data_IF_020824664308
#
_entry.id   IF_020824664308
#
_cell.length_a   1.000
_cell.length_b   1.000
_cell.length_c   1.000
_cell.angle_alpha   90.00
_cell.angle_beta   90.00
_cell.angle_gamma   90.00
#
_symmetry.space_group_name_H-M   'P 1'
#
loop_
_entity.id
_entity.type
_entity.pdbx_description
1 polymer ?
#
# COMPACT_ATOMS: atom_id res chain seq x y z
N UNK A 1 2.03 0.36 -9.52
CA UNK A 1 3.13 1.16 -8.89
C UNK A 1 3.48 -0.45 -8.10
N UNK A 2 4.72 -0.69 -7.81
CA UNK A 2 5.35 -1.97 -7.18
C UNK A 2 5.67 -1.09 -6.12
N UNK A 3 5.47 -2.07 -4.42
CA UNK A 3 5.69 -1.47 -2.99
C UNK A 3 6.22 -3.50 -2.74
N UNK A 4 7.24 -2.95 -1.77
CA UNK A 4 8.04 -4.31 -1.54
C UNK A 4 7.87 -4.44 -0.16
N UNK A 5 7.63 -5.61 0.23
CA UNK A 5 6.82 -6.26 1.22
C UNK A 5 8.27 -7.02 2.01
N UNK A 6 8.26 -6.46 2.81
CA UNK A 6 9.61 -6.92 3.92
C UNK A 6 9.60 -7.05 4.88
N UNK A 7 9.72 -8.26 5.85
CA UNK A 7 9.01 -8.98 7.36
C UNK A 7 10.37 -8.56 8.21
N UNK A 8 11.19 -7.57 7.82
CA UNK A 8 11.94 -6.82 9.12
C UNK A 8 12.15 -5.54 8.35
N UNK A 9 12.33 -4.37 8.91
CA UNK A 9 12.52 -3.32 8.60
C UNK A 9 13.86 -2.62 9.16
N UNK A 10 14.72 -2.76 8.22
CA UNK A 10 16.35 -2.28 8.37
C UNK A 10 16.05 -0.90 7.59
N UNK A 11 16.21 0.13 8.66
CA UNK A 11 16.51 1.61 7.90
C UNK A 11 17.85 1.44 7.68
N UNK A 12 18.80 1.31 6.76
CA UNK A 12 20.14 1.62 5.92
C UNK A 12 20.22 3.44 5.68
N UNK A 13 21.26 3.76 5.71
CA UNK A 13 21.77 4.96 5.33
C UNK A 13 21.89 4.96 3.90
N UNK A 14 21.21 6.13 3.43
CA UNK A 14 20.58 6.55 2.00
C UNK A 14 22.14 6.31 1.01
N UNK A 15 22.07 5.43 0.19
CA UNK A 15 23.01 5.92 -1.10
C UNK A 15 21.53 5.93 -2.14
N UNK A 16 21.83 6.33 -3.04
CA UNK A 16 21.12 7.07 -4.26
C UNK A 16 20.25 6.47 -5.04
N UNK A 17 20.05 4.45 -4.28
CA UNK A 17 19.56 3.47 -4.86
C UNK A 17 19.17 2.17 -4.15
N UNK A 18 18.11 1.92 -3.74
CA UNK A 18 17.76 0.65 -3.10
C UNK A 18 17.71 -0.56 -4.03
N UNK A 19 18.22 -1.92 -3.45
CA UNK A 19 18.15 -2.90 -4.07
C UNK A 19 17.66 -3.75 -3.67
N UNK A 20 16.64 -4.83 -3.93
CA UNK A 20 15.95 -6.17 -3.50
C UNK A 20 15.99 -7.46 -4.14
N UNK A 21 16.67 -8.45 -3.32
CA UNK A 21 16.52 -10.13 -4.75
C UNK A 21 15.58 -10.44 -3.87
N UNK A 22 14.90 -11.88 -4.73
CA UNK A 22 13.99 -12.64 -3.88
C UNK A 22 13.04 -12.79 -5.34
N UNK A 23 12.30 -13.67 -5.21
CA UNK A 23 11.28 -14.32 -6.01
C UNK A 23 10.13 -13.35 -7.10
N UNK A 24 10.38 -12.86 -7.81
CA UNK A 24 9.81 -11.72 -8.35
C UNK A 24 8.08 -12.70 -9.09
N UNK A 25 7.27 -12.46 -8.89
CA UNK A 25 5.88 -12.59 -9.35
C UNK A 25 4.76 -11.69 -9.27
N UNK A 26 4.69 -11.66 -10.66
CA UNK A 26 3.64 -11.51 -11.71
C UNK A 26 2.57 -11.60 -11.99
N UNK A 27 1.45 -11.19 -12.76
CA UNK A 27 0.38 -11.96 -13.31
C UNK A 27 0.48 -13.03 -14.36
N UNK A 28 1.56 -12.95 -15.07
CA UNK A 28 1.73 -13.89 -16.14
C UNK A 28 2.96 -14.57 -15.76
N UNK A 29 4.03 -14.25 -14.84
CA UNK A 29 5.02 -15.03 -14.92
C UNK A 29 5.56 -14.50 -13.33
N UNK A 30 6.79 -16.03 -13.09
CA UNK A 30 7.63 -15.69 -12.31
C UNK A 30 8.81 -16.22 -12.11
N UNK A 31 10.09 -15.35 -11.61
CA UNK A 31 11.13 -15.53 -11.63
C UNK A 31 12.35 -15.08 -11.07
N UNK A 32 13.40 -15.76 -10.78
CA UNK A 32 14.41 -14.90 -9.43
C UNK A 32 14.68 -13.99 -9.92
N UNK A 33 14.97 -12.73 -9.07
CA UNK A 33 15.24 -11.28 -9.99
C UNK A 33 15.69 -10.13 -8.98
N UNK A 34 16.76 -9.11 -9.22
CA UNK A 34 17.12 -7.78 -8.78
C UNK A 34 16.21 -6.69 -9.19
N UNK A 35 15.54 -6.00 -8.13
CA UNK A 35 14.88 -4.85 -8.45
C UNK A 35 15.77 -3.56 -7.89
N UNK A 36 16.21 -2.98 -8.54
CA UNK A 36 16.78 -1.01 -8.00
C UNK A 36 16.14 -0.29 -8.27
N UNK A 37 15.96 0.49 -7.15
CA UNK A 37 14.46 1.44 -7.13
C UNK A 37 15.17 2.95 -6.45
N UNK A 38 14.55 3.95 -6.22
CA UNK A 38 14.13 4.96 -5.48
C UNK A 38 12.91 5.23 -5.22
N UNK A 39 12.24 6.53 -5.41
CA UNK A 39 10.91 6.92 -5.81
C UNK A 39 10.10 5.90 -6.61
N UNK A 40 11.06 5.37 -7.41
CA UNK A 40 10.68 4.21 -8.48
C UNK A 40 11.62 3.18 -8.89
N UNK A 41 10.95 2.06 -9.60
CA UNK A 41 11.85 1.28 -9.99
C UNK A 41 12.41 1.59 -11.32
N UNK A 42 13.82 1.77 -11.16
CA UNK A 42 14.87 1.99 -12.19
C UNK A 42 15.02 0.63 -12.99
N UNK A 43 15.57 -0.41 -12.55
CA UNK A 43 15.46 -1.24 -12.75
C UNK A 43 15.16 -2.95 -12.86
N UNK A 44 14.65 -3.72 -13.62
CA UNK A 44 14.37 -5.27 -13.27
C UNK A 44 15.73 -5.81 -13.91
N UNK A 45 16.59 -7.06 -12.96
CA UNK A 45 17.09 -7.55 -13.87
C UNK A 45 16.61 -9.49 -13.64
N UNK A 46 16.83 -9.94 -14.12
CA UNK A 46 16.14 -11.74 -14.18
C UNK A 46 17.83 -12.19 -13.64
N UNK A 47 17.56 -13.14 -12.89
CA UNK A 47 18.82 -13.95 -12.40
C UNK A 47 18.66 -15.30 -12.30
N UNK A 48 19.72 -16.06 -12.74
CA UNK A 48 19.54 -17.49 -12.95
C UNK A 48 18.82 -18.10 -11.44
N UNK A 49 19.80 -18.02 -10.71
CA UNK A 49 19.83 -18.40 -9.21
C UNK A 49 20.06 -17.20 -8.17
N UNK A 50 18.94 -17.80 -6.98
CA UNK A 50 18.88 -16.40 -6.19
C UNK A 50 19.06 -17.41 -4.78
N UNK A 51 20.10 -17.22 -3.88
CA UNK A 51 19.88 -17.26 -2.55
C UNK A 51 18.96 -16.60 -1.71
N UNK A 52 17.41 -16.47 -2.09
CA UNK A 52 16.58 -15.58 -1.40
C UNK A 52 15.22 -16.13 -0.62
N UNK A 53 14.67 -16.40 0.20
CA UNK A 53 13.76 -16.36 0.76
C UNK A 53 12.38 -15.56 0.47
N UNK A 54 13.16 -14.86 -0.08
CA UNK A 54 11.97 -13.35 -0.31
C UNK A 54 10.76 -13.87 -1.39
N UNK A 55 9.70 -13.02 -1.62
CA UNK A 55 8.86 -12.94 -2.21
C UNK A 55 8.93 -11.54 -2.90
N UNK A 56 8.74 -11.25 -4.26
CA UNK A 56 7.88 -9.87 -4.46
C UNK A 56 7.64 -9.41 -5.84
N UNK A 57 6.39 -9.18 -4.80
CA UNK A 57 4.98 -9.23 -5.46
C UNK A 57 4.57 -7.58 -5.85
N UNK A 58 3.73 -7.57 -6.76
CA UNK A 58 2.88 -5.89 -6.94
C UNK A 58 2.08 -5.85 -5.80
N UNK A 59 2.04 -4.41 -4.89
CA UNK A 59 1.24 -4.00 -3.94
C UNK A 59 -0.03 -4.29 -4.07
N UNK A 60 -0.63 -5.27 -3.27
CA UNK A 60 -2.57 -5.21 -3.34
C UNK A 60 -3.38 -3.66 -3.59
N UNK A 61 -4.44 -3.86 -4.76
CA UNK A 61 -5.29 -2.68 -4.77
C UNK A 61 -6.73 -3.10 -4.31
N UNK A 62 -6.87 -2.52 -3.25
CA UNK A 62 -8.26 -3.03 -2.57
C UNK A 62 -9.03 -1.68 -2.90
N UNK A 63 -10.35 -2.12 -3.61
CA UNK A 63 -11.72 -0.85 -3.99
C UNK A 63 -12.45 -0.79 -3.28
N UNK A 64 -12.75 -1.37 -2.19
CA UNK A 64 -14.18 -1.30 -1.33
C UNK A 64 -13.53 -1.67 0.32
N UNK A 65 -13.39 -1.08 1.35
CA UNK A 65 -12.82 -0.75 2.50
C UNK A 65 -13.35 -0.31 3.42
N UNK A 66 -14.03 -0.89 3.98
CA UNK A 66 -15.13 0.12 5.28
C UNK A 66 -14.10 0.01 6.48
N UNK A 67 -13.17 -0.15 6.59
CA UNK A 67 -12.46 -0.13 7.93
C UNK A 67 -11.12 -1.23 7.82
N UNK A 68 -10.49 -1.62 9.17
CA UNK A 68 -9.52 -2.24 9.31
C UNK A 68 -8.90 -1.95 10.08
N UNK A 69 -8.13 -3.03 11.45
CA UNK A 69 -7.12 -2.98 12.37
C UNK A 69 -8.15 -2.20 13.57
N UNK A 70 -9.32 -2.42 14.15
CA UNK A 70 -10.53 -2.12 14.75
C UNK A 70 -10.65 -0.55 14.87
N UNK A 71 -10.30 -0.04 13.53
CA UNK A 71 -10.98 1.41 13.14
C UNK A 71 -11.95 1.47 11.94
N UNK A 72 -13.22 2.24 11.68
CA UNK A 72 -13.74 2.56 10.61
C UNK A 72 -13.55 3.58 9.83
N UNK A 73 -14.05 4.31 8.32
CA UNK A 73 -14.33 4.77 7.62
C UNK A 73 -15.14 5.78 8.19
N UNK A 74 -15.99 5.88 8.80
CA UNK A 74 -16.75 7.36 9.17
C UNK A 74 -16.58 7.30 10.73
N UNK A 75 -15.38 6.88 11.12
CA UNK A 75 -14.70 7.63 12.95
C UNK A 75 -14.04 8.39 13.02
N UNK A 76 -13.38 9.37 11.66
CA UNK A 76 -13.02 11.00 11.38
C UNK A 76 -11.72 10.22 11.07
N UNK A 77 -10.90 11.62 11.13
CA UNK A 77 -9.16 11.53 10.50
C UNK A 77 -8.82 10.62 10.90
N UNK A 78 -8.54 10.64 12.18
CA UNK A 78 -7.58 9.56 12.86
C UNK A 78 -7.90 8.38 13.00
N UNK A 79 -8.95 7.71 12.92
CA UNK A 79 -9.55 6.24 12.19
C UNK A 79 -8.72 6.17 10.94
N UNK A 80 -9.43 6.74 9.72
CA UNK A 80 -9.03 6.51 8.77
C UNK A 80 -7.49 6.76 8.11
N UNK A 81 -6.69 7.31 9.38
CA UNK A 81 -5.09 7.06 9.10
C UNK A 81 -4.96 5.88 9.47
N UNK A 82 -5.36 5.73 10.62
CA UNK A 82 -4.87 3.96 11.05
C UNK A 82 -5.35 2.45 10.35
N UNK A 83 -6.74 3.02 10.01
CA UNK A 83 -6.56 1.91 9.25
C UNK A 83 -6.12 1.94 7.90
N UNK A 84 -5.84 2.98 7.09
CA UNK A 84 -5.12 2.62 6.37
C UNK A 84 -3.61 2.40 6.23
N UNK A 85 -2.88 2.81 7.37
CA UNK A 85 -1.70 3.09 7.92
C UNK A 85 -1.74 1.04 7.95
N UNK A 86 -2.82 0.77 8.68
CA UNK A 86 -2.89 -1.07 8.89
C UNK A 86 -2.66 -1.95 7.72
N UNK A 87 -3.65 -1.41 6.51
CA UNK A 87 -3.68 -1.74 5.43
C UNK A 87 -2.43 -2.13 4.73
N UNK A 88 -1.42 -0.82 4.92
CA UNK A 88 -0.35 -0.95 4.06
C UNK A 88 0.49 -1.48 4.69
N UNK A 89 0.72 -2.17 6.43
CA UNK A 89 1.36 -2.99 6.87
C UNK A 89 1.13 -4.30 6.94
N UNK A 90 -0.40 -4.30 5.52
CA UNK A 90 -0.65 -6.09 5.19
C UNK A 90 -0.19 -6.05 3.63
N UNK A 91 0.03 -5.07 3.12
CA UNK A 91 0.72 -4.94 1.65
C UNK A 91 -0.55 -4.08 0.78
N UNK A 92 -1.51 -3.97 1.14
CA UNK A 92 -2.36 -2.88 0.07
C UNK A 92 -1.25 -1.09 -0.15
N UNK A 93 -1.42 -1.17 -1.00
CA UNK A 93 -0.78 -0.11 -1.51
C UNK A 93 -1.51 0.88 -1.91
N UNK A 94 -2.52 0.71 -2.34
CA UNK A 94 -3.85 1.46 -2.95
C UNK A 94 -4.96 0.80 -2.54
N UNK A 95 -5.64 1.56 -2.09
CA UNK A 95 -6.84 1.53 -0.93
C UNK A 95 -8.22 2.79 -0.82
N UNK A 96 -9.37 2.48 -1.84
CA UNK A 96 -10.53 3.38 -1.93
C UNK A 96 -10.73 2.91 -0.31
N UNK A 97 -11.24 4.37 0.69
CA UNK A 97 -11.58 4.52 1.98
C UNK A 97 -13.30 3.95 1.39
N UNK A 98 -14.19 3.07 2.17
CA UNK A 98 -15.35 3.08 1.43
C UNK A 98 -16.40 3.73 2.66
N UNK A 99 -17.24 4.85 2.21
CA UNK A 99 -18.45 4.84 3.33
C UNK A 99 -19.57 4.05 3.82
N UNK A 100 -20.00 4.29 4.52
CA UNK A 100 -21.06 3.10 4.90
C UNK A 100 -22.81 4.26 4.39
N UNK A 101 -23.57 3.49 4.20
CA UNK A 101 -24.77 4.50 4.07
C UNK A 101 -25.24 4.94 5.29
N UNK A 102 -25.43 6.13 5.27
CA UNK A 102 -25.70 7.09 6.35
C UNK A 102 -26.24 8.35 5.71
N UNK A 103 -26.44 9.12 6.85
CA UNK A 103 -27.20 10.32 6.56
C UNK A 103 -26.45 10.99 6.00
N UNK A 104 -26.95 12.15 5.12
CA UNK A 104 -26.17 13.33 4.45
C UNK A 104 -24.89 13.83 5.04
N UNK A 105 -25.26 14.14 6.00
CA UNK A 105 -24.48 14.96 7.23
C UNK A 105 -23.22 14.05 7.82
N UNK A 106 -23.24 12.89 7.76
CA UNK A 106 -22.27 12.29 8.47
C UNK A 106 -21.69 11.36 6.94
N UNK A 107 -22.10 11.65 5.52
CA UNK A 107 -21.38 10.88 4.72
C UNK A 107 -20.41 11.84 4.18
N UNK A 108 -20.55 13.55 4.26
CA UNK A 108 -20.25 14.71 3.93
C UNK A 108 -19.35 15.27 4.84
N UNK A 109 -19.28 14.77 6.19
CA UNK A 109 -18.14 14.66 7.49
C UNK A 109 -17.33 13.53 7.08
N UNK A 110 -17.68 12.49 6.71
CA UNK A 110 -16.74 11.79 6.27
C UNK A 110 -15.46 11.76 5.05
N UNK A 111 -16.46 12.53 3.73
CA UNK A 111 -15.84 13.08 2.89
C UNK A 111 -14.66 13.93 2.87
N UNK A 112 -14.86 15.30 3.87
CA UNK A 112 -14.19 16.41 4.20
C UNK A 112 -13.06 15.43 5.07
N UNK A 113 -12.73 14.56 5.81
CA UNK A 113 -11.92 14.15 6.57
C UNK A 113 -11.18 13.44 5.88
N UNK A 114 -11.56 12.55 4.50
CA UNK A 114 -10.97 11.76 3.52
C UNK A 114 -9.75 12.95 2.49
N UNK A 115 -10.60 13.93 2.71
CA UNK A 115 -10.33 14.90 1.76
C UNK A 115 -8.61 15.67 2.19
N UNK A 116 -9.00 15.56 3.62
CA UNK A 116 -8.02 16.18 4.41
C UNK A 116 -6.57 14.92 4.35
N UNK A 117 -6.85 13.98 3.84
CA UNK A 117 -5.62 13.09 4.07
C UNK A 117 -5.15 12.57 2.83
N UNK A 118 -6.36 12.56 1.56
CA UNK A 118 -5.51 12.40 0.19
C UNK A 118 -4.35 12.04 -0.08
N UNK A 119 -3.50 13.84 0.42
CA UNK A 119 -2.27 14.25 -0.06
C UNK A 119 -1.16 13.43 1.04
N UNK A 120 -1.32 13.22 2.60
CA UNK A 120 -0.77 12.58 3.52
C UNK A 120 -0.32 11.16 3.78
N UNK A 121 -1.55 10.17 3.09
CA UNK A 121 -1.51 8.57 3.71
C UNK A 121 -0.69 8.41 1.82
N UNK A 122 -0.13 7.96 1.96
CA UNK A 122 0.91 6.72 0.93
C UNK A 122 -0.01 5.86 0.25
N UNK A 123 -1.21 5.26 0.50
CA UNK A 123 -1.81 4.18 0.33
C UNK A 123 -3.76 4.42 0.12
N UNK A 124 -3.86 6.18 0.64
CA UNK A 124 -4.97 6.19 0.33
C UNK A 124 -5.32 6.63 -0.98
N UNK A 125 -5.91 6.48 -1.77
CA UNK A 125 -6.13 7.16 -3.36
C UNK A 125 -7.34 7.89 -3.45
N UNK A 126 -8.51 7.56 -2.59
CA UNK A 126 -9.90 7.94 -3.00
C UNK A 126 -10.86 7.36 -1.85
N UNK A 127 -12.06 7.36 -2.41
CA UNK A 127 -13.10 7.34 -1.75
C UNK A 127 -13.71 6.73 -2.21
N UNK A 128 -14.73 5.15 -2.29
CA UNK A 128 -15.95 4.75 -2.90
C UNK A 128 -17.42 5.32 -2.26
N UNK A 129 -17.94 5.41 -2.44
CA UNK A 129 -19.28 6.23 -1.91
C UNK A 129 -20.52 4.88 -1.91
N UNK A 130 -20.79 4.80 -0.69
CA UNK A 130 -22.04 3.68 -0.44
C UNK A 130 -23.12 3.92 -0.07
#
# INVERSE_FOLDING_TARGET
MFRLYKQKTIFTEMTNSNKVSGKIINYNDSYSGEITFDENILNINKIEEINSENYIIPGFVDLHCHGGGGFDTMDGVQAIQKMSSYHLSKGTTSLLATTWTSSFEHTYAALNDFNSLIDMSSNLIGVHLE
#
